data_IF_871705566938
#
_entry.id   IF_871705566938
#
_cell.length_a   1.000
_cell.length_b   1.000
_cell.length_c   1.000
_cell.angle_alpha   90.00
_cell.angle_beta   90.00
_cell.angle_gamma   90.00
#
_symmetry.space_group_name_H-M   'P 1'
#
loop_
_entity.id
_entity.type
_entity.pdbx_description
1 polymer ?
#
# COMPACT_ATOMS: atom_id res chain seq x y z
N UNK A 1 20.79 -51.46 23.93
CA UNK A 1 21.41 -51.83 25.38
C UNK A 1 20.95 -50.43 26.01
N UNK A 2 20.24 -50.90 26.56
CA UNK A 2 19.62 -50.24 27.84
C UNK A 2 20.53 -49.71 29.22
N UNK A 3 20.24 -48.63 29.66
CA UNK A 3 20.53 -48.11 31.23
C UNK A 3 20.81 -47.15 31.41
N UNK A 4 20.34 -46.24 32.81
CA UNK A 4 20.77 -45.53 33.88
C UNK A 4 21.58 -44.17 33.57
N UNK A 5 21.34 -43.31 34.22
CA UNK A 5 20.95 -43.04 35.52
C UNK A 5 19.84 -41.87 35.99
N UNK A 6 18.56 -42.15 36.90
CA UNK A 6 18.01 -41.05 37.71
C UNK A 6 18.30 -40.49 38.51
N UNK A 7 17.71 -39.38 38.93
CA UNK A 7 17.79 -38.41 39.63
C UNK A 7 17.89 -37.11 40.00
N UNK A 8 17.26 -36.46 40.11
CA UNK A 8 17.44 -34.81 40.84
C UNK A 8 15.82 -33.97 41.03
N UNK A 9 15.28 -33.92 41.65
CA UNK A 9 13.82 -33.73 41.92
C UNK A 9 14.14 -32.74 43.38
N UNK A 10 14.34 -31.23 42.67
CA UNK A 10 14.80 -30.12 43.70
C UNK A 10 13.38 -29.23 43.47
N UNK A 11 12.64 -29.58 44.90
CA UNK A 11 10.97 -28.30 44.66
C UNK A 11 11.72 -27.20 44.67
N UNK A 12 11.09 -26.06 44.05
CA UNK A 12 11.24 -24.51 44.71
C UNK A 12 9.67 -24.16 44.71
N UNK A 13 9.22 -23.98 45.86
CA UNK A 13 8.04 -24.08 46.36
C UNK A 13 8.26 -22.25 46.40
N UNK A 14 7.01 -21.25 45.98
CA UNK A 14 6.99 -20.05 46.20
C UNK A 14 6.92 -19.09 44.38
N UNK A 15 5.43 -18.86 44.76
CA UNK A 15 4.97 -18.11 42.90
C UNK A 15 3.66 -17.52 43.26
N UNK A 16 2.86 -17.91 44.41
CA UNK A 16 1.52 -17.49 44.80
C UNK A 16 1.39 -15.77 44.22
N UNK A 17 1.77 -14.56 44.30
CA UNK A 17 1.77 -13.44 44.54
C UNK A 17 1.61 -12.48 42.68
N UNK A 18 1.77 -13.52 41.74
CA UNK A 18 1.84 -12.80 40.58
C UNK A 18 0.76 -12.67 39.73
N UNK A 19 -0.58 -13.86 40.29
CA UNK A 19 -1.92 -14.33 39.55
C UNK A 19 -2.65 -12.50 40.27
N UNK A 20 -2.57 -12.05 41.34
CA UNK A 20 -3.75 -10.68 40.88
C UNK A 20 -2.85 -9.76 40.83
N UNK A 21 -2.23 -9.59 40.41
CA UNK A 21 -1.20 -7.86 39.61
C UNK A 21 -2.00 -8.23 38.22
N UNK A 22 -1.51 -9.46 37.39
CA UNK A 22 -2.06 -10.04 36.21
C UNK A 22 -3.54 -9.15 36.08
N UNK A 23 -4.32 -9.78 37.28
CA UNK A 23 -5.55 -9.90 37.06
C UNK A 23 -6.39 -7.87 36.96
N UNK A 24 -5.30 -7.23 37.78
CA UNK A 24 -5.72 -6.27 37.97
C UNK A 24 -5.15 -5.12 36.99
N UNK A 25 -3.99 -5.70 36.26
CA UNK A 25 -3.77 -4.95 34.98
C UNK A 25 -4.67 -5.46 33.66
N UNK A 26 -5.33 -6.82 33.66
CA UNK A 26 -5.99 -6.72 32.66
C UNK A 26 -7.66 -6.54 33.02
N UNK A 27 -7.97 -6.21 34.00
CA UNK A 27 -9.19 -5.20 34.45
C UNK A 27 -9.15 -3.77 34.03
N UNK A 28 -7.70 -2.96 34.81
CA UNK A 28 -7.63 -1.36 33.92
C UNK A 28 -7.33 -1.47 32.85
N UNK A 29 -6.86 -2.21 31.91
CA UNK A 29 -6.51 -2.67 30.31
C UNK A 29 -8.04 -2.58 29.54
N UNK A 30 -9.14 -3.35 30.61
CA UNK A 30 -10.42 -3.69 29.60
C UNK A 30 -10.97 -2.09 30.34
N UNK A 31 -11.35 -1.66 30.79
CA UNK A 31 -11.93 -0.41 31.38
C UNK A 31 -11.53 0.76 31.12
N UNK A 32 -10.06 0.39 30.34
CA UNK A 32 -9.61 2.05 29.88
C UNK A 32 -9.53 1.39 28.07
N UNK A 33 -9.64 0.37 27.48
CA UNK A 33 -10.11 -0.44 26.42
C UNK A 33 -12.07 0.30 26.15
N UNK A 34 -12.88 0.30 27.29
CA UNK A 34 -14.35 0.39 26.77
C UNK A 34 -14.04 2.23 27.29
N UNK A 35 -13.69 2.79 27.57
CA UNK A 35 -13.42 3.95 28.23
C UNK A 35 -12.68 4.73 26.50
N UNK A 36 -12.47 3.54 25.92
CA UNK A 36 -11.69 4.10 24.19
C UNK A 36 -12.42 4.12 23.20
N UNK A 37 -14.11 3.67 23.63
CA UNK A 37 -15.51 4.11 22.82
C UNK A 37 -15.78 5.77 22.99
N UNK A 38 -15.38 6.81 24.32
CA UNK A 38 -16.00 7.90 24.07
C UNK A 38 -14.76 9.14 23.62
N UNK A 39 -13.96 8.53 23.24
CA UNK A 39 -12.85 9.33 22.56
C UNK A 39 -13.13 10.00 21.03
N UNK A 40 -12.85 11.31 21.04
CA UNK A 40 -13.50 11.93 19.23
C UNK A 40 -12.46 11.06 18.40
N UNK A 41 -13.05 10.54 17.41
CA UNK A 41 -12.16 9.83 16.17
C UNK A 41 -13.56 9.04 15.24
N UNK A 42 -14.64 8.63 15.77
CA UNK A 42 -15.53 7.68 14.80
C UNK A 42 -16.46 8.35 14.35
N UNK A 43 -16.65 8.58 12.82
CA UNK A 43 -17.65 9.19 12.47
C UNK A 43 -18.81 8.87 12.54
N UNK A 44 -19.30 7.34 12.60
CA UNK A 44 -20.41 6.85 13.66
C UNK A 44 -20.87 7.19 15.07
N UNK A 45 -20.57 8.17 15.40
CA UNK A 45 -20.78 8.56 17.01
C UNK A 45 -21.66 10.21 16.33
N UNK A 46 -21.21 10.48 15.51
CA UNK A 46 -22.27 11.97 14.65
C UNK A 46 -23.31 11.75 14.79
N UNK A 47 -23.36 10.69 13.38
CA UNK A 47 -25.16 10.40 13.58
C UNK A 47 -25.92 9.20 14.31
N UNK A 48 -24.85 8.89 15.23
CA UNK A 48 -25.96 8.74 16.36
C UNK A 48 -26.57 9.37 17.22
N UNK A 49 -25.80 10.76 17.68
CA UNK A 49 -25.88 11.51 18.80
C UNK A 49 -26.93 12.49 17.94
N UNK A 50 -26.96 12.69 16.36
CA UNK A 50 -27.70 12.91 15.40
C UNK A 50 -29.24 12.38 15.75
N UNK A 51 -29.52 11.25 15.36
CA UNK A 51 -30.89 9.89 15.61
C UNK A 51 -30.99 10.07 16.54
N UNK A 52 -29.82 10.12 17.70
CA UNK A 52 -30.91 10.98 19.18
C UNK A 52 -31.32 11.97 19.47
N UNK A 53 -30.91 12.80 18.48
CA UNK A 53 -31.72 13.89 18.71
C UNK A 53 -32.92 14.24 18.33
N UNK A 54 -32.62 13.64 16.85
CA UNK A 54 -33.97 13.40 15.96
C UNK A 54 -34.85 12.92 16.33
N UNK A 55 -34.84 11.11 17.09
CA UNK A 55 -35.99 11.02 18.09
C UNK A 55 -36.53 11.44 19.47
N UNK A 56 -35.67 12.10 20.12
CA UNK A 56 -36.32 13.15 20.94
C UNK A 56 -37.35 14.06 20.82
N UNK A 57 -36.53 15.07 19.20
CA UNK A 57 -37.51 15.69 18.36
C UNK A 57 -38.55 14.85 18.28
N UNK A 58 -39.04 14.06 17.45
CA UNK A 58 -40.08 13.55 16.97
C UNK A 58 -41.15 13.14 18.49
N UNK A 59 -40.20 12.65 19.34
CA UNK A 59 -41.26 12.46 20.12
C UNK A 59 -42.28 14.02 21.03
N UNK A 60 -41.15 14.88 21.22
CA UNK A 60 -41.39 16.19 21.57
C UNK A 60 -42.58 16.55 20.01
N UNK A 61 -42.55 16.71 19.02
CA UNK A 61 -43.37 16.76 18.03
C UNK A 61 -44.56 15.80 18.06
N UNK A 62 -44.36 14.45 18.29
CA UNK A 62 -45.60 13.63 18.78
C UNK A 62 -46.49 14.16 19.77
N UNK A 63 -45.46 14.52 20.80
CA UNK A 63 -46.24 14.61 22.47
C UNK A 63 -47.46 16.27 22.15
N UNK A 64 -46.87 16.83 21.08
CA UNK A 64 -47.90 18.41 20.72
C UNK A 64 -48.35 18.15 20.18
N UNK A 65 -48.66 17.23 19.23
CA UNK A 65 -49.88 16.79 18.26
C UNK A 65 -50.66 15.87 19.19
N UNK A 66 -50.26 15.44 20.64
CA UNK A 66 -51.49 14.98 21.48
C UNK A 66 -51.49 15.56 22.75
N UNK A 67 -51.62 16.51 22.27
CA UNK A 67 -52.13 18.00 23.22
C UNK A 67 -50.75 17.75 24.81
N UNK A 68 -49.62 17.03 24.72
CA UNK A 68 -48.92 16.79 25.56
C UNK A 68 -49.25 15.65 26.76
N UNK A 69 -50.43 15.52 26.43
CA UNK A 69 -50.93 14.06 27.57
C UNK A 69 -49.63 12.83 27.73
N UNK A 70 -49.11 12.66 26.07
CA UNK A 70 -48.26 11.24 26.26
C UNK A 70 -47.23 12.02 27.34
N UNK A 71 -46.47 13.18 28.27
CA UNK A 71 -45.84 13.79 28.51
C UNK A 71 -45.91 13.74 30.26
N UNK A 72 -47.45 14.46 30.39
CA UNK A 72 -48.37 14.50 31.53
C UNK A 72 -48.24 12.77 31.98
N UNK A 73 -48.23 12.13 31.67
CA UNK A 73 -48.71 10.33 32.12
C UNK A 73 -47.13 10.14 32.22
N UNK A 74 -46.21 10.57 31.43
CA UNK A 74 -44.94 10.25 31.90
C UNK A 74 -44.29 10.52 32.79
N UNK A 75 -44.76 11.66 33.06
CA UNK A 75 -43.93 12.76 34.38
C UNK A 75 -44.96 12.75 35.71
N UNK A 76 -45.75 11.95 35.79
CA UNK A 76 -47.03 11.43 37.00
C UNK A 76 -46.48 9.98 37.21
N UNK A 77 -46.37 9.19 35.88
CA UNK A 77 -45.37 7.59 36.87
C UNK A 77 -44.13 7.72 36.95
N UNK A 78 -43.57 8.83 36.70
CA UNK A 78 -41.77 8.92 37.45
C UNK A 78 -41.84 9.43 38.64
N UNK A 79 -43.02 10.43 38.58
CA UNK A 79 -43.12 11.08 40.42
C UNK A 79 -43.44 10.02 41.25
N UNK A 80 -44.67 9.20 40.64
CA UNK A 80 -45.36 8.11 41.59
C UNK A 80 -43.90 6.77 41.85
N UNK A 81 -43.33 6.88 40.87
CA UNK A 81 -42.09 5.58 40.89
C UNK A 81 -40.97 6.49 42.10
N UNK A 82 -40.61 7.73 41.88
CA UNK A 82 -39.89 8.20 42.83
C UNK A 82 -40.64 8.45 44.09
N UNK A 83 -41.40 8.36 44.37
CA UNK A 83 -42.19 8.91 45.32
C UNK A 83 -42.60 7.40 46.48
N UNK A 84 -42.38 6.33 45.59
CA UNK A 84 -42.72 4.91 46.26
C UNK A 84 -41.28 4.56 46.82
N UNK A 85 -39.77 5.13 45.96
CA UNK A 85 -39.07 4.58 46.25
C UNK A 85 -38.42 5.00 47.40
N UNK A 86 -38.49 7.00 47.03
CA UNK A 86 -37.89 7.74 48.28
C UNK A 86 -39.01 7.48 50.30
N UNK A 87 -39.62 6.96 49.96
CA UNK A 87 -40.64 6.27 50.97
C UNK A 87 -39.41 5.39 51.83
N UNK A 88 -38.68 4.59 50.92
CA UNK A 88 -37.70 3.71 51.86
C UNK A 88 -36.35 3.85 51.89
N UNK A 89 -36.29 4.93 51.39
CA UNK A 89 -34.24 5.54 51.85
C UNK A 89 -34.60 6.68 51.48
N UNK A 90 -33.80 7.27 51.99
CA UNK A 90 -33.15 9.19 52.38
C UNK A 90 -33.29 9.30 50.32
N UNK A 91 -33.61 10.82 49.80
CA UNK A 91 -32.99 10.61 48.65
C UNK A 91 -31.47 11.25 48.51
N UNK A 92 -30.82 11.70 49.73
CA UNK A 92 -29.46 11.76 49.36
C UNK A 92 -28.45 9.95 48.96
N UNK A 93 -29.21 9.36 48.97
CA UNK A 93 -28.51 7.69 48.85
C UNK A 93 -29.36 6.92 47.11
N UNK A 94 -30.78 7.47 47.27
CA UNK A 94 -31.02 6.77 45.94
C UNK A 94 -31.03 7.66 44.99
N UNK A 95 -30.68 8.83 44.74
CA UNK A 95 -30.48 9.56 43.80
C UNK A 95 -29.37 9.31 42.89
N UNK A 96 -27.97 8.89 43.68
CA UNK A 96 -26.94 8.90 42.99
C UNK A 96 -26.48 7.23 42.96
N UNK A 97 -27.48 6.45 43.53
CA UNK A 97 -28.08 4.68 43.52
C UNK A 97 -28.65 4.49 41.72
N UNK A 98 -29.79 5.31 41.83
CA UNK A 98 -30.38 5.27 40.46
C UNK A 98 -29.59 5.87 39.09
N UNK A 99 -29.05 6.90 39.62
CA UNK A 99 -28.18 7.62 38.73
C UNK A 99 -26.92 6.39 37.84
N UNK A 100 -26.37 6.20 38.87
CA UNK A 100 -25.02 4.54 38.81
C UNK A 100 -25.71 3.68 38.01
N UNK A 101 -26.92 3.25 38.49
CA UNK A 101 -27.34 2.54 37.27
C UNK A 101 -27.86 2.73 36.28
N UNK A 102 -28.57 3.82 36.11
CA UNK A 102 -28.91 4.47 34.67
C UNK A 102 -27.68 4.59 33.70
N UNK A 103 -26.25 4.73 34.17
CA UNK A 103 -24.96 5.24 33.56
C UNK A 103 -24.54 3.62 33.09
N UNK A 104 -24.62 2.62 34.41
CA UNK A 104 -24.13 1.18 33.99
C UNK A 104 -25.40 0.45 32.94
N UNK A 105 -26.40 0.80 33.02
CA UNK A 105 -27.58 0.23 31.77
C UNK A 105 -27.02 0.74 30.24
N UNK A 106 -26.99 1.84 30.38
CA UNK A 106 -26.21 2.67 29.14
C UNK A 106 -24.43 1.78 28.95
N UNK A 107 -23.85 2.03 29.01
CA UNK A 107 -22.49 1.53 29.15
C UNK A 107 -22.91 -0.33 28.86
N UNK A 108 -23.45 -0.96 29.49
CA UNK A 108 -23.49 -2.24 29.24
C UNK A 108 -24.66 -2.60 27.61
N UNK A 109 -25.62 -1.89 27.72
CA UNK A 109 -26.18 -1.49 26.53
C UNK A 109 -25.24 -1.77 25.40
N UNK A 110 -24.52 -0.95 25.32
CA UNK A 110 -23.82 -0.04 24.11
C UNK A 110 -22.60 -1.13 23.58
N UNK A 111 -22.47 -1.86 25.36
CA UNK A 111 -21.25 -2.85 24.71
C UNK A 111 -21.79 -4.49 24.51
N UNK A 112 -22.86 -4.39 24.65
CA UNK A 112 -23.33 -5.68 23.78
C UNK A 112 -23.92 -5.42 22.45
N UNK A 113 -24.25 -4.07 22.38
CA UNK A 113 -24.42 -3.55 20.63
C UNK A 113 -23.56 -3.84 19.76
N UNK A 114 -22.19 -3.08 20.44
CA UNK A 114 -21.15 -3.24 19.63
C UNK A 114 -20.23 -4.44 19.54
N UNK A 115 -20.56 -5.50 20.86
CA UNK A 115 -20.43 -7.34 20.60
C UNK A 115 -20.95 -7.63 19.95
N UNK A 116 -22.19 -7.73 19.14
CA UNK A 116 -23.08 -8.25 18.46
C UNK A 116 -23.14 -7.34 17.28
N UNK A 117 -22.32 -6.40 16.63
CA UNK A 117 -22.08 -6.18 15.50
C UNK A 117 -20.64 -6.79 15.11
N UNK A 118 -19.63 -6.65 15.93
CA UNK A 118 -18.44 -7.40 15.75
C UNK A 118 -18.28 -9.05 15.33
N UNK A 119 -19.25 -9.50 15.98
CA UNK A 119 -19.53 -10.92 15.31
C UNK A 119 -20.49 -10.97 14.56
N UNK A 120 -21.31 -10.25 14.02
CA UNK A 120 -21.93 -10.14 12.45
C UNK A 120 -20.73 -9.83 11.53
N UNK A 121 -20.02 -8.72 11.84
CA UNK A 121 -18.79 -8.47 10.69
C UNK A 121 -17.46 -9.23 10.48
N UNK A 122 -17.07 -9.70 11.61
CA UNK A 122 -15.55 -10.94 11.23
C UNK A 122 -15.95 -11.85 12.79
N UNK A 123 -16.05 -12.65 12.41
CA UNK A 123 -16.56 -14.42 13.34
C UNK A 123 -15.66 -14.43 13.21
N UNK A 124 -14.33 -14.48 12.62
CA UNK A 124 -13.30 -15.55 12.47
C UNK A 124 -11.97 -14.70 12.62
N UNK A 125 -11.44 -13.44 13.45
CA UNK A 125 -10.55 -12.41 13.64
C UNK A 125 -10.24 -12.08 15.34
N UNK A 126 -10.19 -12.85 16.34
CA UNK A 126 -9.08 -11.94 17.49
C UNK A 126 -8.90 -10.78 17.58
N UNK A 127 -8.46 -10.03 16.09
CA UNK A 127 -8.41 -8.22 15.95
C UNK A 127 -9.86 -7.49 16.39
N UNK A 128 -9.90 -7.02 17.55
CA UNK A 128 -10.90 -5.99 17.86
C UNK A 128 -10.95 -5.12 16.24
N UNK A 129 -12.49 -4.78 16.34
CA UNK A 129 -12.96 -4.27 14.97
C UNK A 129 -12.28 -2.58 15.35
N UNK A 130 -12.42 -2.16 16.41
CA UNK A 130 -12.09 -0.70 16.19
C UNK A 130 -10.31 -0.82 16.14
N UNK A 131 -9.74 -1.58 16.35
CA UNK A 131 -8.25 -1.51 15.66
C UNK A 131 -8.25 -1.57 14.12
N UNK A 132 -8.95 -2.42 14.05
CA UNK A 132 -8.85 -2.57 12.53
C UNK A 132 -9.47 -1.42 11.84
N UNK A 133 -10.83 -0.85 12.91
CA UNK A 133 -11.39 0.78 11.94
C UNK A 133 -9.88 1.67 12.11
N UNK A 134 -9.91 1.38 13.35
CA UNK A 134 -8.51 2.36 13.67
C UNK A 134 -7.54 2.91 12.43
N UNK A 135 -6.69 1.29 12.46
CA UNK A 135 -5.93 1.49 11.58
C UNK A 135 -6.58 1.74 9.28
N UNK A 136 -7.35 1.33 9.15
CA UNK A 136 -7.91 1.81 8.33
C UNK A 136 -7.88 3.05 8.30
N UNK A 137 -8.79 3.41 9.34
CA UNK A 137 -8.98 5.66 9.22
C UNK A 137 -7.63 6.18 9.35
N UNK A 138 -6.40 5.37 10.07
CA UNK A 138 -5.18 6.43 9.55
C UNK A 138 -4.78 5.66 8.45
N UNK A 139 -5.01 5.09 7.62
CA UNK A 139 -4.30 4.90 6.53
C UNK A 139 -5.14 5.62 5.20
N UNK A 140 -6.26 5.98 5.59
CA UNK A 140 -7.25 6.53 4.77
C UNK A 140 -7.01 8.16 4.84
N UNK A 141 -6.33 8.52 5.69
CA UNK A 141 -5.43 9.93 6.50
C UNK A 141 -4.38 9.98 5.56
N UNK A 142 -3.69 9.00 5.27
CA UNK A 142 -2.23 9.17 4.75
C UNK A 142 -1.88 10.09 3.09
N UNK A 143 -1.06 10.05 3.00
CA UNK A 143 -1.17 10.91 1.48
C UNK A 143 -1.64 10.28 0.58
N UNK A 144 -1.50 11.15 -1.08
CA UNK A 144 -1.74 10.53 -2.14
C UNK A 144 -0.49 10.43 -2.55
N UNK A 145 -0.24 8.99 -2.69
CA UNK A 145 1.35 8.53 -3.22
C UNK A 145 0.96 8.41 -4.84
N UNK A 146 1.80 8.88 -5.46
CA UNK A 146 2.03 8.38 -7.04
C UNK A 146 3.09 7.57 -7.09
N UNK A 147 3.36 6.10 -7.60
CA UNK A 147 4.37 5.50 -7.78
C UNK A 147 4.55 5.19 -9.28
N UNK A 148 5.52 5.63 -9.99
CA UNK A 148 5.85 5.13 -11.37
C UNK A 148 6.86 4.32 -11.56
N UNK A 149 6.66 3.16 -12.51
CA UNK A 149 7.57 2.47 -13.24
C UNK A 149 7.00 0.73 -13.60
N UNK A 150 7.64 -0.36 -12.99
CA UNK A 150 7.12 -1.43 -13.92
C UNK A 150 7.78 -2.80 -12.62
N UNK A 151 7.18 -3.59 -13.10
CA UNK A 151 8.30 -4.97 -12.60
C UNK A 151 8.09 -5.32 -11.37
N UNK A 152 9.18 -6.18 -10.43
CA UNK A 152 9.21 -6.55 -9.52
C UNK A 152 9.81 -5.28 -8.27
N UNK A 153 9.95 -3.95 -8.94
CA UNK A 153 10.93 -2.62 -8.21
C UNK A 153 9.85 -2.42 -7.54
N UNK A 154 8.83 -1.90 -8.59
CA UNK A 154 7.59 -1.16 -8.21
C UNK A 154 6.83 -2.18 -7.03
N UNK A 155 6.71 -3.00 -7.64
CA UNK A 155 5.82 -4.21 -6.43
C UNK A 155 6.40 -4.23 -5.61
N UNK A 156 7.84 -4.37 -5.32
CA UNK A 156 8.17 -4.48 -3.92
C UNK A 156 7.91 -3.22 -3.06
N UNK A 157 8.24 -1.80 -3.65
CA UNK A 157 7.93 0.00 -2.68
C UNK A 157 6.33 -0.48 -2.48
N UNK A 158 5.29 -1.02 -3.54
CA UNK A 158 4.22 -1.00 -2.98
C UNK A 158 3.66 -1.85 -1.83
N UNK A 159 4.41 -2.91 -1.55
CA UNK A 159 4.23 -3.84 -0.77
C UNK A 159 4.51 -3.08 0.78
N UNK A 160 5.50 -1.91 0.97
CA UNK A 160 5.92 -1.02 1.55
C UNK A 160 5.01 -0.07 2.22
N UNK A 161 4.52 0.67 1.03
CA UNK A 161 4.09 1.91 1.17
C UNK A 161 2.35 1.83 1.62
N UNK A 162 1.57 0.55 1.25
CA UNK A 162 0.31 0.00 1.93
C UNK A 162 0.00 -0.06 3.33
N UNK A 163 1.33 0.22 3.79
CA UNK A 163 1.59 0.13 5.51
C UNK A 163 1.12 1.47 5.50
N UNK A 164 1.30 2.21 5.26
CA UNK A 164 1.11 3.81 5.77
C UNK A 164 0.14 4.71 4.89
N UNK A 165 -0.47 4.24 3.81
CA UNK A 165 -1.32 5.49 2.91
C UNK A 165 -2.28 3.89 2.47
N UNK A 166 -3.63 4.07 2.01
CA UNK A 166 -4.43 3.44 1.14
C UNK A 166 -4.43 4.19 -0.18
N UNK A 167 -3.98 5.49 0.02
CA UNK A 167 -4.33 6.71 -1.07
C UNK A 167 -3.07 6.70 -2.32
N UNK A 168 -2.84 5.04 -2.57
CA UNK A 168 -1.50 5.23 -3.71
C UNK A 168 -2.41 4.54 -5.05
N UNK A 169 -1.56 5.15 -5.85
CA UNK A 169 -2.09 5.29 -7.71
C UNK A 169 -0.56 4.88 -8.06
N UNK A 170 -0.40 3.61 -8.50
CA UNK A 170 0.68 2.52 -9.13
C UNK A 170 0.34 3.11 -10.73
N UNK A 171 1.56 3.76 -11.57
CA UNK A 171 1.25 4.39 -12.68
C UNK A 171 2.59 3.02 -13.70
N UNK A 172 2.02 2.10 -13.71
CA UNK A 172 2.19 1.07 -14.50
C UNK A 172 2.82 0.79 -16.51
N UNK A 173 4.23 0.61 -16.89
CA UNK A 173 4.22 0.59 -18.09
C UNK A 173 3.89 -1.00 -18.65
N UNK A 174 3.04 -0.54 -20.06
CA UNK A 174 2.32 -1.57 -20.77
C UNK A 174 3.11 -2.23 -21.50
N UNK A 175 4.70 -2.00 -22.10
CA UNK A 175 5.32 -2.38 -22.66
C UNK A 175 6.00 -3.88 -22.82
N UNK A 176 5.58 -4.81 -21.12
CA UNK A 176 6.29 -5.86 -21.29
C UNK A 176 5.53 -7.44 -23.13
N UNK A 177 6.86 -7.91 -23.52
CA UNK A 177 6.74 -8.06 -24.25
C UNK A 177 7.17 -9.57 -24.63
N UNK A 178 7.71 -10.37 -22.36
CA UNK A 178 8.51 -11.11 -22.08
C UNK A 178 7.67 -12.59 -21.96
N UNK A 179 7.56 -13.76 -21.87
CA UNK A 179 7.17 -14.90 -21.13
C UNK A 179 5.79 -15.12 -21.56
N UNK A 180 4.88 -15.26 -19.74
CA UNK A 180 3.57 -15.26 -20.32
C UNK A 180 2.79 -13.56 -20.89
N UNK A 181 2.92 -12.89 -20.80
CA UNK A 181 2.22 -11.51 -21.07
C UNK A 181 2.68 -11.37 -22.83
N UNK A 182 4.50 -11.48 -23.27
CA UNK A 182 4.11 -11.53 -24.41
C UNK A 182 3.29 -12.53 -25.17
N UNK A 183 3.03 -13.96 -24.91
CA UNK A 183 2.53 -14.88 -25.19
C UNK A 183 0.99 -14.21 -25.98
N UNK A 184 0.25 -14.25 -24.45
CA UNK A 184 -0.98 -13.49 -24.38
C UNK A 184 -1.03 -11.99 -25.17
N UNK A 185 -0.46 -11.68 -25.39
CA UNK A 185 -0.61 -10.47 -26.03
C UNK A 185 -0.63 -10.63 -27.37
N UNK A 186 0.11 -11.52 -28.25
CA UNK A 186 0.18 -11.99 -29.43
C UNK A 186 -0.86 -12.85 -29.72
N UNK A 187 -1.52 -13.46 -28.59
CA UNK A 187 -2.50 -15.27 -29.35
C UNK A 187 -3.69 -14.43 -28.88
N UNK A 188 -3.83 -13.17 -28.12
CA UNK A 188 -5.24 -12.60 -27.84
C UNK A 188 -5.19 -11.06 -28.01
N UNK A 189 -4.05 -10.58 -28.79
CA UNK A 189 -4.48 -9.37 -28.79
C UNK A 189 -4.67 -8.37 -27.84
N UNK A 190 -4.33 -8.21 -26.31
CA UNK A 190 -4.69 -7.88 -25.23
C UNK A 190 -3.06 -7.14 -24.75
N UNK A 191 -3.13 -6.49 -23.86
CA UNK A 191 -2.27 -5.67 -23.27
C UNK A 191 -1.87 -6.61 -22.83
N UNK A 192 -0.28 -6.30 -22.43
CA UNK A 192 0.51 -7.10 -21.51
C UNK A 192 0.42 -7.02 -19.95
N UNK A 193 -0.09 -8.05 -19.37
CA UNK A 193 -0.63 -8.23 -17.92
C UNK A 193 0.01 -8.29 -16.87
N UNK A 194 1.07 -8.26 -16.79
CA UNK A 194 2.53 -9.12 -15.81
C UNK A 194 2.73 -7.90 -14.93
N UNK A 195 2.98 -7.36 -15.34
CA UNK A 195 3.48 -5.64 -14.01
C UNK A 195 2.27 -5.34 -13.62
N UNK A 196 1.11 -5.34 -14.36
CA UNK A 196 0.10 -4.88 -13.60
C UNK A 196 -0.50 -5.94 -12.49
N UNK A 197 -0.20 -6.83 -13.10
CA UNK A 197 -0.60 -8.33 -12.32
C UNK A 197 -0.21 -8.26 -10.85
N UNK A 198 1.56 -7.74 -11.13
CA UNK A 198 2.53 -8.25 -9.86
C UNK A 198 2.12 -6.71 -9.17
N UNK A 199 1.78 -5.56 -9.55
CA UNK A 199 1.17 -4.32 -8.36
C UNK A 199 -0.40 -4.82 -7.41
N UNK A 200 -1.15 -5.17 -8.67
CA UNK A 200 -2.47 -5.57 -8.17
C UNK A 200 -2.08 -6.40 -6.72
N UNK A 201 -1.11 -7.62 -7.22
CA UNK A 201 -0.95 -8.63 -5.84
C UNK A 201 0.11 -8.04 -4.80
N UNK A 202 0.85 -6.93 -5.02
CA UNK A 202 1.41 -5.95 -4.06
C UNK A 202 0.57 -5.15 -3.09
N UNK A 203 -0.42 -4.71 -3.64
CA UNK A 203 -1.67 -4.00 -3.15
C UNK A 203 -2.49 -4.68 -2.48
N UNK A 204 -2.69 -5.49 -2.56
CA UNK A 204 -3.80 -6.70 -2.32
C UNK A 204 -3.38 -6.56 -0.87
N UNK A 205 -4.48 -6.61 0.24
CA UNK A 205 -4.93 -6.24 1.85
C UNK A 205 -4.41 -7.48 2.43
N UNK A 206 -4.83 -8.44 1.61
CA UNK A 206 -3.82 -9.94 2.63
C UNK A 206 -3.24 -10.91 1.67
N UNK A 207 -2.55 -11.89 2.25
CA UNK A 207 -2.16 -12.71 1.34
C UNK A 207 -2.79 -13.88 1.79
N UNK A 208 -3.95 -13.57 0.77
CA UNK A 208 -4.93 -14.42 1.07
C UNK A 208 -5.00 -16.28 0.12
N UNK A 209 -5.67 -16.79 -0.01
CA UNK A 209 -5.37 -18.25 -0.92
C UNK A 209 -5.17 -17.14 -2.19
N UNK A 210 -6.61 -16.39 -2.39
CA UNK A 210 -6.78 -15.89 -3.34
C UNK A 210 -5.60 -14.83 -4.37
N UNK A 211 -4.74 -14.34 -3.62
CA UNK A 211 -3.46 -13.63 -3.78
C UNK A 211 -2.10 -14.71 -4.33
N UNK A 212 -2.71 -15.39 -3.88
CA UNK A 212 -1.63 -16.60 -3.96
C UNK A 212 -1.54 -17.51 -5.30
N UNK A 213 -3.06 -17.48 -5.77
CA UNK A 213 -3.76 -18.08 -7.12
C UNK A 213 -3.62 -17.12 -7.94
N UNK A 214 -3.25 -15.82 -7.59
CA UNK A 214 -3.33 -14.87 -8.57
C UNK A 214 -2.14 -15.15 -9.01
N UNK A 215 -0.86 -14.99 -8.54
CA UNK A 215 0.69 -15.41 -8.77
C UNK A 215 1.24 -16.71 -9.03
N UNK A 216 0.14 -17.80 -9.07
CA UNK A 216 0.57 -19.06 -9.74
C UNK A 216 0.77 -18.91 -10.79
N UNK A 217 1.68 -19.97 -10.71
CA UNK A 217 2.33 -20.23 -12.63
C UNK A 217 2.09 -21.91 -12.60
N UNK A 218 1.67 -21.76 -13.90
CA UNK A 218 1.88 -23.38 -14.52
C UNK A 218 2.65 -24.12 -14.40
N UNK A 219 3.09 -24.89 -13.59
CA UNK A 219 4.21 -26.04 -14.38
C UNK A 219 4.12 -26.77 -14.72
N UNK A 220 2.93 -28.15 -15.34
CA UNK A 220 2.56 -28.15 -16.37
C UNK A 220 1.08 -28.09 -17.24
N UNK A 221 1.02 -29.03 -18.02
CA UNK A 221 -0.42 -28.77 -19.03
C UNK A 221 0.20 -28.07 -20.80
N UNK A 222 -0.52 -28.73 -21.58
CA UNK A 222 -0.32 -28.36 -22.79
C UNK A 222 -1.34 -26.65 -23.02
N UNK A 223 0.04 -25.81 -23.59
CA UNK A 223 -0.66 -24.62 -23.70
C UNK A 223 -0.82 -24.09 -22.23
N UNK A 224 -0.86 -24.39 -21.22
CA UNK A 224 -0.61 -23.85 -20.24
C UNK A 224 0.81 -23.38 -18.92
N UNK A 225 1.71 -24.28 -19.47
CA UNK A 225 3.16 -24.29 -18.82
C UNK A 225 3.70 -22.91 -19.46
N UNK A 226 4.19 -22.06 -17.72
CA UNK A 226 4.69 -20.46 -17.96
C UNK A 226 3.64 -19.74 -17.43
N UNK A 227 2.10 -19.78 -18.25
CA UNK A 227 1.32 -18.82 -17.67
C UNK A 227 1.26 -18.80 -16.45
N UNK A 228 0.90 -17.48 -15.76
CA UNK A 228 0.12 -17.17 -14.54
C UNK A 228 -1.24 -17.14 -14.90
N UNK A 229 -1.99 -17.58 -13.62
CA UNK A 229 -3.53 -17.23 -13.29
C UNK A 229 -3.72 -15.90 -13.55
N UNK A 230 -3.01 -15.17 -12.76
CA UNK A 230 -3.47 -13.68 -12.83
C UNK A 230 -3.44 -12.96 -14.10
N UNK A 231 -2.59 -13.25 -14.91
CA UNK A 231 -2.20 -13.27 -16.04
C UNK A 231 -3.27 -13.43 -17.44
N UNK A 232 -3.97 -14.79 -16.89
CA UNK A 232 -5.05 -15.12 -17.89
C UNK A 232 -6.11 -14.35 -17.24
N UNK A 233 -6.28 -14.57 -16.31
CA UNK A 233 -7.58 -13.72 -15.43
C UNK A 233 -7.74 -12.36 -16.05
N UNK A 234 -6.66 -11.51 -15.93
CA UNK A 234 -6.70 -9.93 -15.96
C UNK A 234 -6.97 -10.49 -18.13
N UNK A 235 -6.49 -11.08 -18.87
CA UNK A 235 -6.58 -11.09 -20.07
C UNK A 235 -8.15 -11.64 -20.30
N UNK A 236 -8.48 -12.64 -19.21
CA UNK A 236 -9.92 -13.10 -19.70
C UNK A 236 -10.83 -11.84 -19.19
N UNK A 237 -11.20 -10.90 -18.40
CA UNK A 237 -11.41 -9.76 -17.59
C UNK A 237 -11.37 -8.68 -19.06
N UNK A 238 -10.15 -8.40 -19.63
CA UNK A 238 -10.30 -7.17 -20.86
C UNK A 238 -11.40 -7.79 -21.64
N UNK A 239 -10.95 -9.40 -22.04
CA UNK A 239 -12.08 -9.30 -22.92
C UNK A 239 -13.70 -9.21 -22.89
N UNK A 240 -13.89 -9.71 -21.58
CA UNK A 240 -15.43 -9.44 -21.14
C UNK A 240 -15.21 -7.99 -21.15
N UNK A 241 -14.75 -7.16 -20.58
CA UNK A 241 -14.94 -5.88 -20.39
C UNK A 241 -14.36 -4.80 -20.90
N UNK A 242 -13.83 -5.29 -22.64
CA UNK A 242 -13.61 -4.31 -23.62
C UNK A 242 -12.03 -3.64 -23.39
N UNK A 243 -12.11 -3.36 -22.10
CA UNK A 243 -10.77 -2.78 -22.29
C UNK A 243 -10.05 -3.32 -20.63
N UNK A 244 -8.66 -3.15 -20.62
CA UNK A 244 -7.72 -3.03 -19.94
C UNK A 244 -7.85 -2.19 -18.28
N UNK A 245 -8.58 -1.09 -18.63
CA UNK A 245 -8.20 -0.28 -17.12
C UNK A 245 -9.63 -0.63 -16.76
N UNK A 246 -10.65 -1.00 -17.27
CA UNK A 246 -12.20 -2.24 -16.51
C UNK A 246 -11.41 -3.24 -15.87
N UNK A 247 -10.54 -4.15 -16.40
CA UNK A 247 -10.61 -4.86 -15.80
C UNK A 247 -10.13 -5.16 -14.62
N UNK A 248 -8.67 -4.23 -14.71
CA UNK A 248 -8.23 -3.87 -13.57
C UNK A 248 -8.84 -3.21 -11.76
N UNK A 249 -10.17 -2.69 -12.69
CA UNK A 249 -10.79 -1.85 -11.51
C UNK A 249 -11.46 -2.95 -10.95
N UNK A 250 -12.23 -3.96 -12.00
CA UNK A 250 -12.78 -5.57 -11.05
C UNK A 250 -12.08 -6.27 -10.51
N UNK A 251 -10.35 -6.72 -11.12
CA UNK A 251 -9.43 -7.55 -10.22
C UNK A 251 -9.28 -6.91 -9.17
N UNK A 252 -9.10 -5.40 -9.15
CA UNK A 252 -8.98 -4.62 -7.81
C UNK A 252 -9.92 -5.03 -6.80
N UNK A 253 -11.21 -5.35 -6.90
CA UNK A 253 -12.37 -5.61 -5.99
C UNK A 253 -12.11 -6.66 -5.76
N UNK A 254 -11.89 -7.62 -6.55
CA UNK A 254 -11.59 -9.03 -6.29
C UNK A 254 -10.08 -9.18 -5.28
N UNK A 255 -9.62 -8.69 -5.91
CA UNK A 255 -8.48 -8.94 -4.55
C UNK A 255 -8.32 -7.68 -3.51
N UNK A 256 -9.27 -7.13 -3.11
CA UNK A 256 -9.20 -6.14 -1.91
C UNK A 256 -8.03 -5.21 -2.19
N UNK A 257 -7.66 -4.66 -3.51
CA UNK A 257 -6.76 -3.88 -3.49
C UNK A 257 -6.75 -2.54 -2.51
N UNK A 258 -5.52 -2.06 -2.26
CA UNK A 258 -5.63 -0.54 -1.23
C UNK A 258 -4.70 0.18 -2.32
N UNK A 259 -5.63 0.87 -3.16
CA UNK A 259 -4.94 1.76 -3.64
C UNK A 259 -5.60 1.66 -5.12
N UNK A 260 -4.91 2.08 -5.95
CA UNK A 260 -5.25 2.00 -7.77
C UNK A 260 -4.05 1.66 -8.50
N UNK A 261 -4.61 0.49 -9.42
CA UNK A 261 -3.05 0.53 -10.35
C UNK A 261 -4.29 0.94 -11.70
N UNK A 262 -2.88 1.78 -12.01
CA UNK A 262 -3.35 2.35 -13.86
C UNK A 262 -2.48 2.18 -14.73
N UNK A 263 -2.76 1.59 -15.99
CA UNK A 263 -1.88 1.57 -16.81
C UNK A 263 -1.42 2.62 -17.37
N UNK A 264 -0.11 3.11 -18.10
CA UNK A 264 0.55 4.89 -18.33
C UNK A 264 -0.27 5.02 -19.17
N UNK A 265 -0.49 4.16 -20.30
CA UNK A 265 -1.58 4.10 -21.67
C UNK A 265 -2.12 2.99 -22.54
N UNK A 266 -3.29 3.50 -23.01
CA UNK A 266 -4.43 2.36 -23.51
C UNK A 266 -3.52 2.14 -24.88
N UNK A 267 -3.10 2.34 -25.12
CA UNK A 267 -2.07 1.77 -26.85
C UNK A 267 -1.72 0.65 -26.51
N UNK A 268 -1.40 -0.19 -27.28
CA UNK A 268 -0.56 -1.55 -27.64
C UNK A 268 1.21 -0.46 -28.44
N UNK A 269 1.68 -0.56 -26.69
CA UNK A 269 2.95 -0.16 -26.94
C UNK A 269 4.01 -1.57 -27.29
N UNK A 270 4.96 -0.91 -28.04
CA UNK A 270 6.18 -1.83 -28.37
C UNK A 270 7.61 -0.78 -28.43
N UNK A 271 8.28 -1.13 -27.38
CA UNK A 271 9.58 -0.65 -27.43
C UNK A 271 10.65 -0.57 -28.36
N UNK A 272 11.75 0.08 -28.36
CA UNK A 272 13.08 -0.03 -29.00
C UNK A 272 13.82 0.63 -28.40
N UNK A 273 15.21 0.18 -28.42
CA UNK A 273 16.28 1.17 -27.96
C UNK A 273 17.27 1.30 -29.53
N UNK A 274 17.74 2.17 -29.36
CA UNK A 274 19.14 2.46 -30.01
C UNK A 274 20.19 2.21 -29.42
N UNK A 275 21.43 1.83 -29.85
CA UNK A 275 22.65 1.77 -29.08
C UNK A 275 23.13 2.54 -29.53
N UNK A 276 24.39 3.02 -28.52
CA UNK A 276 25.53 3.33 -29.22
C UNK A 276 26.30 3.30 -29.95
N UNK A 277 26.47 2.13 -30.64
CA UNK A 277 26.79 1.60 -32.04
C UNK A 277 26.13 1.90 -33.27
N UNK A 278 24.93 2.59 -33.02
CA UNK A 278 23.95 2.83 -33.73
C UNK A 278 22.90 1.90 -34.22
N UNK A 279 22.71 0.50 -33.76
CA UNK A 279 22.10 -0.85 -33.90
C UNK A 279 20.73 -0.39 -33.16
N UNK A 280 19.84 -0.60 -34.22
CA UNK A 280 18.52 -0.80 -33.38
C UNK A 280 17.64 -1.95 -32.72
N UNK A 281 17.06 -1.99 -32.05
CA UNK A 281 16.85 -3.26 -30.94
C UNK A 281 15.58 -3.19 -30.92
N UNK A 282 14.46 -4.44 -30.92
CA UNK A 282 12.74 -3.89 -30.74
C UNK A 282 12.53 -5.06 -30.01
N UNK A 283 11.91 -4.59 -28.76
CA UNK A 283 11.10 -5.29 -28.26
C UNK A 283 11.68 -5.57 -26.67
N UNK A 284 10.64 -5.35 -25.60
CA UNK A 284 11.67 -5.22 -24.12
C UNK A 284 12.29 -6.19 -23.78
N UNK A 285 12.14 -7.28 -24.04
CA UNK A 285 12.59 -8.58 -23.87
C UNK A 285 14.38 -8.92 -24.74
N UNK A 286 14.15 -8.18 -25.88
CA UNK A 286 15.41 -8.06 -26.46
C UNK A 286 16.29 -7.18 -25.86
N UNK A 287 15.93 -5.75 -25.92
CA UNK A 287 16.28 -4.87 -25.01
C UNK A 287 17.56 -5.20 -23.84
N UNK A 288 16.49 -5.99 -23.09
CA UNK A 288 17.35 -6.97 -21.34
C UNK A 288 17.82 -7.53 -21.97
N UNK A 289 18.47 -8.39 -23.10
CA UNK A 289 19.34 -8.88 -23.16
C UNK A 289 20.66 -8.83 -23.62
N UNK A 290 20.43 -7.81 -24.69
CA UNK A 290 21.79 -6.75 -25.19
C UNK A 290 22.89 -6.46 -24.40
N UNK A 291 24.04 -6.77 -24.63
CA UNK A 291 25.10 -6.35 -24.07
C UNK A 291 26.01 -5.30 -24.46
N UNK A 292 25.12 -4.33 -24.90
CA UNK A 292 25.65 -2.95 -25.38
C UNK A 292 24.91 -2.06 -25.32
N UNK A 293 25.70 -1.09 -24.75
CA UNK A 293 24.98 0.66 -24.10
C UNK A 293 24.08 1.04 -24.75
N UNK A 294 22.86 1.36 -24.24
CA UNK A 294 21.90 2.15 -24.56
C UNK A 294 21.80 3.62 -24.72
N UNK A 295 21.95 4.24 -26.09
CA UNK A 295 21.81 5.67 -26.28
C UNK A 295 20.57 6.25 -25.57
N UNK A 296 19.37 5.68 -26.27
CA UNK A 296 17.89 5.97 -26.29
C UNK A 296 17.15 4.56 -26.05
N UNK A 297 15.62 5.01 -25.67
CA UNK A 297 14.52 4.05 -26.12
C UNK A 297 13.53 5.05 -26.77
N UNK A 298 12.74 4.40 -27.25
CA UNK A 298 11.39 5.00 -28.11
C UNK A 298 10.68 3.63 -28.01
N UNK A 299 9.39 4.12 -28.23
CA UNK A 299 8.51 3.25 -28.52
C UNK A 299 7.43 3.32 -30.02
N UNK A 300 6.42 2.37 -30.29
CA UNK A 300 5.39 2.35 -30.97
C UNK A 300 4.01 2.34 -30.35
N UNK A 301 2.99 2.84 -30.89
CA UNK A 301 3.09 4.49 -31.19
C UNK A 301 3.82 5.34 -30.34
N UNK A 302 4.84 6.93 -31.54
CA UNK A 302 5.50 7.49 -31.10
C UNK A 302 5.49 8.31 -29.74
N UNK A 303 3.82 8.48 -29.75
CA UNK A 303 3.10 9.37 -28.61
C UNK A 303 2.07 8.91 -28.40
N UNK A 304 2.38 7.50 -27.36
CA UNK A 304 0.99 7.08 -27.23
C UNK A 304 0.47 8.25 -26.34
N UNK A 305 -1.23 8.31 -26.35
CA UNK A 305 -1.78 9.39 -25.13
C UNK A 305 -1.82 8.41 -23.69
N UNK A 306 -1.40 9.23 -22.92
CA UNK A 306 -1.79 8.79 -21.48
C UNK A 306 -3.19 7.92 -20.97
N UNK A 307 -3.32 7.84 -20.30
CA UNK A 307 -5.07 7.52 -19.29
C UNK A 307 -5.07 8.72 -18.77
N UNK A 308 -6.53 9.11 -18.63
CA UNK A 308 -7.14 10.45 -17.79
C UNK A 308 -6.80 10.58 -16.77
N UNK A 309 -6.79 9.16 -15.91
CA UNK A 309 -6.93 8.46 -14.48
C UNK A 309 -5.37 8.52 -13.92
N UNK A 310 -4.42 8.57 -15.07
CA UNK A 310 -2.64 8.31 -14.63
C UNK A 310 -2.64 10.24 -14.58
N UNK A 311 -3.19 11.04 -15.30
CA UNK A 311 -2.93 12.58 -15.37
C UNK A 311 -3.66 12.94 -14.11
N UNK A 312 -5.00 12.40 -13.67
CA UNK A 312 -5.46 13.36 -12.66
C UNK A 312 -4.59 12.81 -11.02
N UNK A 313 -4.37 11.40 -11.10
CA UNK A 313 -3.78 10.97 -9.99
C UNK A 313 -2.25 11.78 -9.77
N UNK A 314 -1.91 12.31 -10.69
CA UNK A 314 0.19 12.90 -10.74
C UNK A 314 -0.74 14.32 -10.40
N UNK A 315 -1.44 15.37 -11.29
CA UNK A 315 -2.23 16.33 -10.19
C UNK A 315 -2.46 16.03 -8.86
N UNK A 316 -3.27 15.31 -8.36
CA UNK A 316 -3.14 14.91 -7.12
C UNK A 316 -2.77 14.85 -5.94
N UNK A 317 -1.34 14.68 -6.43
CA UNK A 317 -0.16 13.84 -5.67
C UNK A 317 -0.03 15.01 -4.64
N UNK A 318 0.76 13.76 -3.89
CA UNK A 318 1.13 15.24 -2.47
C UNK A 318 2.31 14.21 -2.33
N UNK A 319 2.81 13.16 -3.18
CA UNK A 319 4.37 12.62 -3.55
C UNK A 319 4.09 11.56 -4.62
N UNK A 320 5.15 12.04 -5.34
CA UNK A 320 5.48 11.37 -6.60
C UNK A 320 6.59 10.68 -6.21
N UNK A 321 6.95 9.53 -6.80
CA UNK A 321 8.20 8.57 -6.52
C UNK A 321 8.39 7.55 -8.17
N UNK A 322 9.56 8.02 -8.54
CA UNK A 322 9.98 7.27 -9.74
C UNK A 322 11.05 6.22 -9.34
N UNK A 323 10.32 4.91 -10.07
CA UNK A 323 10.90 3.57 -9.67
C UNK A 323 10.63 2.90 -8.31
N UNK A 324 11.70 2.05 -7.62
CA UNK A 324 12.50 1.54 -8.59
C UNK A 324 12.15 0.20 -9.58
N UNK A 325 12.68 0.32 -10.41
CA UNK A 325 12.84 -1.05 -11.30
C UNK A 325 13.61 -0.55 -12.16
N UNK A 326 13.62 -1.82 -13.86
CA UNK A 326 14.56 -1.64 -14.55
C UNK A 326 14.84 0.04 -15.25
N UNK A 327 14.94 0.55 -15.40
CA UNK A 327 15.96 1.97 -15.91
C UNK A 327 15.05 2.06 -17.22
N UNK A 328 15.47 0.86 -18.11
CA UNK A 328 15.05 1.35 -19.54
C UNK A 328 13.58 0.43 -20.06
N UNK A 329 13.63 -0.42 -19.67
CA UNK A 329 12.29 -1.39 -19.77
C UNK A 329 11.46 -0.74 -18.77
N UNK A 330 11.33 -0.74 -17.64
CA UNK A 330 10.07 -0.48 -16.68
C UNK A 330 9.89 0.91 -16.26
N UNK A 331 11.07 2.04 -16.37
CA UNK A 331 10.54 3.54 -15.71
C UNK A 331 10.85 4.38 -16.97
N UNK A 332 11.61 4.30 -17.70
CA UNK A 332 11.79 5.08 -18.68
C UNK A 332 10.36 5.05 -19.82
N UNK A 333 9.70 3.88 -20.17
CA UNK A 333 8.68 3.42 -20.94
C UNK A 333 7.56 4.25 -20.52
N UNK A 334 7.37 4.63 -19.21
CA UNK A 334 6.43 5.64 -18.49
C UNK A 334 6.54 7.03 -18.84
N UNK A 335 7.84 7.22 -18.93
CA UNK A 335 8.22 8.81 -19.98
C UNK A 335 8.04 9.18 -20.79
N UNK A 336 8.08 7.81 -22.11
CA UNK A 336 7.65 8.03 -23.29
C UNK A 336 6.24 8.81 -23.85
N UNK A 337 5.61 8.63 -22.87
CA UNK A 337 4.30 9.13 -22.84
C UNK A 337 4.08 10.56 -22.32
N UNK A 338 3.96 11.49 -23.24
CA UNK A 338 4.49 12.77 -23.15
C UNK A 338 3.28 13.47 -22.45
N UNK A 339 2.28 13.27 -21.58
CA UNK A 339 1.10 14.21 -20.88
C UNK A 339 1.77 13.39 -19.52
N UNK A 340 2.15 12.24 -19.44
CA UNK A 340 2.77 12.02 -18.18
C UNK A 340 3.99 12.85 -17.56
N UNK A 341 4.88 13.20 -18.65
CA UNK A 341 6.06 13.88 -18.15
C UNK A 341 5.52 15.39 -18.16
N UNK A 342 4.83 15.72 -18.61
CA UNK A 342 4.31 17.55 -18.72
C UNK A 342 3.50 17.01 -17.30
N UNK A 343 2.25 16.40 -16.86
CA UNK A 343 1.80 16.58 -15.60
C UNK A 343 2.77 16.53 -14.33
N UNK A 344 3.74 15.77 -14.70
CA UNK A 344 5.01 15.67 -13.47
C UNK A 344 5.29 16.51 -13.07
N UNK A 345 5.84 17.80 -13.57
CA UNK A 345 6.78 18.66 -14.60
C UNK A 345 5.54 19.97 -13.61
N UNK A 346 3.87 19.88 -14.00
CA UNK A 346 3.55 20.97 -13.33
C UNK A 346 2.93 20.53 -12.04
N UNK A 347 3.05 19.40 -11.92
CA UNK A 347 2.71 18.86 -9.85
C UNK A 347 3.64 19.64 -9.21
N UNK A 348 2.88 20.19 -8.22
CA UNK A 348 4.15 20.79 -6.95
C UNK A 348 4.05 19.76 -5.60
N UNK A 349 4.03 18.53 -5.92
CA UNK A 349 4.43 17.43 -5.09
C UNK A 349 5.98 17.28 -5.41
N UNK A 350 6.71 17.50 -4.37
CA UNK A 350 7.89 16.61 -4.10
C UNK A 350 7.97 15.34 -4.69
N UNK A 351 9.04 15.23 -5.73
CA UNK A 351 9.52 14.05 -6.84
C UNK A 351 10.73 13.56 -6.38
N UNK A 352 10.53 12.16 -5.51
CA UNK A 352 11.97 11.11 -5.30
C UNK A 352 12.14 10.42 -6.55
N UNK A 353 13.03 10.26 -7.25
CA UNK A 353 13.67 9.10 -8.17
C UNK A 353 14.51 8.00 -6.91
N UNK A 354 14.02 6.49 -6.72
CA UNK A 354 14.66 5.41 -6.50
C UNK A 354 15.61 4.85 -7.33
N UNK A 355 16.95 4.93 -6.87
CA UNK A 355 17.82 4.06 -7.44
C UNK A 355 18.17 2.72 -7.48
N UNK A 356 18.32 1.45 -8.38
CA UNK A 356 18.14 0.46 -7.81
C UNK A 356 19.59 0.04 -7.45
N UNK A 357 19.35 -1.08 -6.55
CA UNK A 357 21.05 -1.47 -5.94
C UNK A 357 21.65 -2.19 -6.56
N UNK A 358 21.41 -2.53 -7.72
CA UNK A 358 22.18 -3.56 -8.46
C UNK A 358 22.60 -2.87 -9.57
N UNK A 359 23.44 -2.53 -11.06
CA UNK A 359 23.38 -2.78 -12.18
C UNK A 359 22.53 -3.55 -12.74
N UNK A 360 22.02 -3.37 -13.98
CA UNK A 360 21.30 -5.13 -14.56
C UNK A 360 22.09 -5.23 -15.93
N UNK A 361 22.77 -6.57 -16.04
CA UNK A 361 23.70 -6.91 -17.31
C UNK A 361 22.58 -6.88 -18.51
N UNK A 362 23.29 -5.67 -19.33
CA UNK A 362 22.55 -5.26 -20.62
C UNK A 362 21.88 -4.39 -20.92
N UNK A 363 21.79 -3.75 -19.91
CA UNK A 363 20.19 -2.57 -19.72
C UNK A 363 21.78 -1.30 -18.95
N UNK A 364 22.26 -1.75 -18.15
CA UNK A 364 23.19 -0.37 -16.70
C UNK A 364 24.12 -0.93 -16.12
N UNK A 365 24.88 -1.25 -17.14
CA UNK A 365 26.45 -1.98 -17.39
C UNK A 365 27.44 -1.03 -16.80
N UNK A 366 28.33 -1.24 -15.67
CA UNK A 366 28.97 0.16 -15.39
C UNK A 366 27.90 1.56 -14.73
N UNK A 367 26.76 1.86 -15.00
CA UNK A 367 26.37 2.68 -14.14
C UNK A 367 25.96 3.24 -12.98
N UNK A 368 26.94 4.33 -12.38
CA UNK A 368 26.38 4.80 -11.26
C UNK A 368 25.31 5.26 -10.81
N UNK A 369 24.54 5.82 -9.76
CA UNK A 369 23.67 6.65 -9.69
C UNK A 369 23.45 7.83 -10.40
N UNK A 370 24.42 8.54 -10.68
CA UNK A 370 24.85 9.75 -11.71
C UNK A 370 24.97 9.31 -12.86
N UNK A 371 24.99 8.43 -13.04
CA UNK A 371 25.24 7.71 -14.91
C UNK A 371 23.13 7.42 -14.82
N UNK A 372 22.63 6.86 -14.06
CA UNK A 372 21.30 6.62 -14.06
C UNK A 372 20.33 7.95 -14.23
N UNK A 373 21.18 8.61 -13.98
CA UNK A 373 20.26 10.35 -13.73
C UNK A 373 20.41 10.85 -15.46
N UNK A 374 21.24 10.95 -15.77
CA UNK A 374 21.98 11.51 -16.95
C UNK A 374 21.12 10.28 -18.12
N UNK A 375 21.24 9.12 -17.79
CA UNK A 375 20.70 8.19 -18.98
C UNK A 375 18.78 8.98 -18.54
N UNK A 376 18.19 9.47 -17.41
CA UNK A 376 16.75 9.50 -17.45
C UNK A 376 17.06 11.20 -18.11
N UNK A 377 17.96 11.86 -17.94
CA UNK A 377 18.32 12.93 -18.68
C UNK A 377 18.41 13.44 -19.52
N UNK A 378 19.28 12.59 -20.59
CA UNK A 378 19.30 12.32 -22.07
C UNK A 378 18.10 11.76 -22.12
N UNK A 379 17.65 10.77 -22.00
CA UNK A 379 16.31 10.13 -22.64
C UNK A 379 15.36 11.45 -22.56
N UNK A 380 14.97 12.34 -21.56
CA UNK A 380 13.79 13.39 -21.72
C UNK A 380 14.38 14.36 -22.74
N UNK A 381 15.68 14.79 -23.17
CA UNK A 381 16.35 15.83 -23.77
C UNK A 381 15.16 15.35 -24.89
N UNK A 382 15.82 13.95 -25.58
CA UNK A 382 15.89 13.22 -27.00
C UNK A 382 14.48 13.52 -27.52
N UNK A 383 13.17 13.68 -26.21
CA UNK A 383 11.76 13.72 -26.35
C UNK A 383 11.50 15.75 -26.52
N UNK A 384 12.50 16.49 -26.36
CA UNK A 384 12.58 18.04 -26.18
C UNK A 384 12.68 18.78 -25.01
N UNK A 385 12.43 17.56 -23.87
CA UNK A 385 12.38 17.62 -22.51
C UNK A 385 13.50 18.44 -21.93
N UNK A 386 14.10 19.60 -21.61
CA UNK A 386 15.08 20.20 -21.18
C UNK A 386 14.91 20.47 -19.51
N UNK A 387 13.69 20.79 -18.63
CA UNK A 387 13.58 20.66 -17.60
C UNK A 387 13.30 19.05 -16.95
N UNK A 388 13.82 19.37 -15.58
CA UNK A 388 13.86 18.47 -14.72
C UNK A 388 13.06 18.18 -14.15
N UNK A 389 12.42 16.36 -13.70
CA UNK A 389 11.08 15.81 -13.58
C UNK A 389 10.92 15.30 -12.39
N UNK A 390 12.51 15.83 -11.14
CA UNK A 390 12.59 15.73 -10.45
C UNK A 390 14.14 15.60 -9.66
N UNK A 391 13.96 15.96 -8.40
CA UNK A 391 15.00 17.26 -7.30
C UNK A 391 15.69 16.50 -6.35
N UNK A 392 15.22 15.15 -6.10
CA UNK A 392 15.61 14.10 -4.71
C UNK A 392 15.67 12.59 -5.56
N UNK A 393 16.56 12.19 -4.78
CA UNK A 393 17.10 10.79 -5.23
C UNK A 393 17.53 10.01 -3.60
N UNK A 394 16.79 8.55 -4.01
CA UNK A 394 17.01 8.19 -3.27
C UNK A 394 17.92 6.83 -3.57
N UNK A 395 18.96 5.99 -2.96
CA UNK A 395 20.25 5.89 -3.63
C UNK A 395 20.49 5.00 -1.89
N UNK A 396 20.87 3.60 -2.22
CA UNK A 396 21.64 2.96 -1.49
C UNK A 396 22.95 3.27 -1.01
N UNK A 397 23.40 3.11 0.71
CA UNK A 397 24.41 3.46 1.08
C UNK A 397 25.42 2.28 0.76
N UNK A 398 25.41 1.19 0.55
CA UNK A 398 26.55 0.20 -0.09
C UNK A 398 26.44 -1.06 -0.02
N UNK A 399 26.36 -2.12 -0.63
CA UNK A 399 26.04 -3.67 -0.58
C UNK A 399 27.32 -4.16 0.29
N UNK A 400 26.81 -4.61 0.96
CA UNK A 400 27.90 -5.64 2.29
C UNK A 400 28.50 -6.98 1.34
N UNK A 401 29.53 -7.44 1.39
CA UNK A 401 30.19 -8.18 1.04
C UNK A 401 30.08 -9.65 1.26
N UNK A 402 28.77 -10.59 0.23
CA UNK A 402 28.65 -11.80 0.26
C UNK A 402 28.71 -12.69 -0.49
N UNK A 403 28.45 -14.16 -0.35
CA UNK A 403 28.21 -15.22 -1.15
C UNK A 403 27.35 -14.72 -2.39
N UNK A 404 26.57 -13.54 -1.84
CA UNK A 404 25.18 -13.44 -2.58
C UNK A 404 25.77 -12.61 -3.61
N UNK A 405 26.75 -11.68 -3.11
CA UNK A 405 26.86 -10.28 -4.00
C UNK A 405 27.83 -11.20 -4.95
N UNK A 406 29.08 -12.44 -4.85
CA UNK A 406 29.58 -12.34 -5.41
C UNK A 406 28.89 -13.80 -6.50
N UNK A 407 28.03 -14.03 -6.58
CA UNK A 407 26.91 -14.65 -7.01
C UNK A 407 26.75 -13.56 -8.58
N UNK A 408 26.33 -12.36 -7.97
CA UNK A 408 25.79 -11.25 -8.84
C UNK A 408 26.96 -10.51 -9.54
N UNK A 409 28.26 -10.98 -8.80
CA UNK A 409 28.98 -10.46 -9.41
C UNK A 409 29.66 -10.75 -10.77
N UNK A 410 29.69 -12.33 -10.75
CA UNK A 410 30.14 -13.79 -11.39
C UNK A 410 29.34 -13.35 -12.74
N UNK A 411 27.81 -12.49 -12.41
CA UNK A 411 27.06 -12.39 -13.92
C UNK A 411 26.94 -11.36 -14.43
N UNK A 412 28.02 -10.47 -13.75
CA UNK A 412 27.99 -9.00 -14.53
C UNK A 412 26.91 -8.15 -13.50
N UNK A 413 26.68 -8.55 -12.91
CA UNK A 413 26.01 -7.52 -12.41
C UNK A 413 26.62 -7.13 -11.06
N UNK A 414 27.14 -5.42 -10.82
CA UNK A 414 27.43 -4.50 -9.90
C UNK A 414 26.64 -3.86 -8.92
N UNK A 415 27.13 -3.32 -7.63
CA UNK A 415 26.47 -2.69 -7.12
C UNK A 415 26.40 -0.48 -7.35
N UNK A 416 25.10 -0.56 -7.78
CA UNK A 416 25.24 0.64 -8.04
C UNK A 416 25.83 1.79 -7.21
N UNK A 417 26.93 2.62 -7.64
CA UNK A 417 27.70 3.30 -6.90
C UNK A 417 26.80 4.78 -6.39
N UNK A 418 27.26 5.64 -5.30
CA UNK A 418 26.67 6.56 -4.87
C UNK A 418 27.90 7.55 -4.55
N UNK A 419 28.00 8.66 -5.68
CA UNK A 419 28.52 10.06 -5.63
C UNK A 419 28.18 10.91 -4.87
N UNK A 420 28.07 11.20 -4.07
CA UNK A 420 27.11 12.43 -3.23
C UNK A 420 27.34 13.38 -3.77
N UNK A 421 28.56 13.92 -3.98
CA UNK A 421 29.73 14.92 -4.21
C UNK A 421 29.06 16.05 -6.02
N UNK A 422 29.07 14.31 -6.73
CA UNK A 422 28.44 15.12 -8.05
C UNK A 422 27.38 15.07 -8.15
N UNK A 423 26.46 14.22 -7.37
CA UNK A 423 25.27 14.75 -7.53
C UNK A 423 24.71 16.15 -6.91
N UNK A 424 25.73 16.05 -6.02
CA UNK A 424 25.21 18.08 -5.35
C UNK A 424 25.49 18.64 -6.04
N UNK A 425 27.02 18.47 -6.62
CA UNK A 425 27.08 19.77 -7.57
C UNK A 425 26.09 19.76 -8.83
N UNK A 426 25.41 18.73 -9.06
CA UNK A 426 24.52 18.86 -10.14
C UNK A 426 23.25 19.89 -9.98
N UNK A 427 23.12 19.46 -8.49
CA UNK A 427 22.28 20.42 -7.74
C UNK A 427 20.69 19.23 -7.18
N UNK A 428 21.22 18.08 -7.09
CA UNK A 428 20.21 16.99 -6.78
C UNK A 428 20.71 16.86 -5.11
N UNK A 429 19.21 16.71 -4.38
CA UNK A 429 19.07 16.28 -2.97
C UNK A 429 19.30 15.14 -3.10
N UNK A 430 20.54 14.35 -2.16
CA UNK A 430 20.21 13.33 -2.39
C UNK A 430 20.12 12.53 -0.59
N UNK A 431 19.52 11.47 -0.59
CA UNK A 431 19.35 10.75 0.05
C UNK A 431 19.58 9.70 0.32
N UNK A 432 20.56 8.84 1.47
CA UNK A 432 21.28 7.51 1.60
C UNK A 432 20.58 6.90 2.70
N UNK A 433 20.10 5.65 2.18
CA UNK A 433 19.64 4.32 3.39
C UNK A 433 20.06 2.92 3.40
N UNK A 434 20.15 2.52 4.05
CA UNK A 434 20.23 1.08 3.98
C UNK A 434 18.90 0.42 3.53
N UNK A 435 18.76 0.41 1.96
CA UNK A 435 17.75 -0.21 1.28
C UNK A 435 16.70 -1.95 1.21
N UNK A 436 18.26 -2.55 1.20
CA UNK A 436 18.52 -3.59 1.45
C UNK A 436 17.99 -4.96 2.47
N UNK A 437 17.32 -5.66 2.09
CA UNK A 437 17.00 -6.84 2.76
C UNK A 437 18.22 -7.86 3.75
N UNK A 438 18.34 -8.04 5.27
CA UNK A 438 19.93 -8.57 5.82
C UNK A 438 20.23 -9.88 4.80
N UNK A 439 21.46 -10.27 4.50
CA UNK A 439 21.69 -11.12 3.95
C UNK A 439 21.42 -12.29 4.54
N UNK A 440 21.33 -12.88 5.48
CA UNK A 440 21.08 -14.32 6.07
C UNK A 440 19.48 -14.54 5.54
N UNK A 441 18.93 -14.19 4.89
CA UNK A 441 17.40 -14.47 4.62
C UNK A 441 17.07 -14.30 3.32
N UNK A 442 17.50 -13.88 2.63
CA UNK A 442 17.18 -13.68 0.81
C UNK A 442 18.21 -14.09 0.05
N UNK A 443 17.60 -14.70 -1.10
CA UNK A 443 18.19 -15.72 -2.16
C UNK A 443 18.00 -14.73 -3.15
N UNK A 444 17.87 -13.74 -3.24
CA UNK A 444 17.81 -12.52 -4.27
C UNK A 444 17.93 -10.67 -3.61
N UNK A 445 19.25 -9.98 -4.02
CA UNK A 445 19.75 -8.75 -3.38
C UNK A 445 18.61 -8.26 -4.38
N UNK A 446 17.67 -7.59 -3.27
CA UNK A 446 16.63 -6.62 -3.58
C UNK A 446 16.29 -5.80 -2.48
N UNK A 447 15.59 -4.52 -2.58
CA UNK A 447 15.53 -3.30 -1.56
C UNK A 447 13.88 -4.27 -0.91
N UNK A 448 14.25 -4.25 0.64
CA UNK A 448 13.53 -4.78 1.67
C UNK A 448 12.04 -3.52 1.74
N UNK A 449 11.24 -3.79 1.57
CA UNK A 449 9.64 -3.09 1.34
C UNK A 449 9.78 -2.63 2.28
N UNK A 450 9.79 -3.03 3.30
CA UNK A 450 9.86 -2.04 4.37
C UNK A 450 10.63 -1.09 4.88
N UNK A 451 12.19 -1.34 4.77
CA UNK A 451 13.29 -0.86 4.74
C UNK A 451 12.93 0.91 3.83
N UNK A 452 12.92 0.63 2.41
CA UNK A 452 12.17 1.33 1.20
C UNK A 452 11.43 2.06 1.50
N UNK A 453 10.22 1.67 1.97
CA UNK A 453 9.20 2.47 2.04
C UNK A 453 9.18 3.62 3.79
N UNK A 454 10.00 2.89 4.48
CA UNK A 454 10.26 4.07 5.40
C UNK A 454 11.18 5.21 5.17
N UNK A 455 12.20 4.60 4.51
CA UNK A 455 13.15 5.93 3.64
C UNK A 455 12.20 6.58 2.79
N UNK A 456 11.39 6.45 1.94
CA UNK A 456 10.43 7.46 1.19
C UNK A 456 9.56 8.18 2.40
N UNK A 457 9.04 7.48 3.05
CA UNK A 457 7.87 8.27 3.75
C UNK A 457 8.65 9.01 5.01
N UNK A 458 9.92 8.65 5.25
CA UNK A 458 10.69 9.51 6.32
C UNK A 458 11.11 10.79 5.36
N UNK A 459 11.65 10.72 3.83
CA UNK A 459 11.74 11.69 3.41
C UNK A 459 10.50 12.46 3.33
N UNK A 460 9.08 12.07 2.78
CA UNK A 460 8.06 12.98 2.84
C UNK A 460 7.94 13.76 3.42
N UNK A 461 7.60 13.04 5.13
CA UNK A 461 7.79 13.60 6.30
C UNK A 461 8.57 14.92 6.79
N UNK A 462 10.11 14.45 6.06
CA UNK A 462 10.52 15.65 6.50
C UNK A 462 10.35 16.95 5.55
N UNK A 463 10.14 16.56 4.09
CA UNK A 463 9.52 17.78 2.85
C UNK A 463 8.60 18.31 3.80
N UNK A 464 7.97 17.66 4.46
CA UNK A 464 6.69 18.66 4.77
C UNK A 464 6.53 19.18 5.90
N UNK A 465 7.73 19.25 6.55
CA UNK A 465 8.28 19.77 7.75
C UNK A 465 8.86 21.51 7.69
N UNK A 466 9.52 21.09 6.49
CA UNK A 466 10.58 22.42 6.10
C UNK A 466 9.82 23.53 5.12
N UNK A 467 8.99 22.65 4.38
CA UNK A 467 7.84 23.50 3.49
C UNK A 467 6.67 23.38 4.19
#
# INVERSE_FOLDING_TARGET
>A
VKDRISRGHKSFGGRKSNSKRANQFDLLWRIQRSLSWLLPGLVLKRWLIISGIGLIVAFFGASIWADLRPIYWLVEGIFFLIGAITKFLPRSITGPLVFLLGISLVIWGQSRSFTSIQKAVAPDKDALLLDALRAKSKLNRGPNIVAIGGGTGLSTLLKGLKKYSSRITAIVTVADDGGSSGILRRELGVQPPGDIRNCLAALSTEESLLTRLFQYRFSSGTGLVGHSFGNLFLSALTSITGNLETAITASSRVLAVQGQVVPATNADVSLWAELENGDRIEGESAIGKVRSPIARIGCYPEYPAALPSAIEAIENAELIVLGPGSLYTSLLPNLLVPQIVEAIQKSKAPKIYICNLMTQPGETDGLDVTGHVRAIEAQLASLGITRRIFNFILAHESVAPSPLLDYYLSRGAEPVQCDLNSLRAQGYKVFTASLQKGISTSATLRHDPARLSRAVMHFYRKYKREN
#
